data_IF_268013920983
#
_entry.id   IF_268013920983
#
_cell.length_a   1.000
_cell.length_b   1.000
_cell.length_c   1.000
_cell.angle_alpha   90.00
_cell.angle_beta   90.00
_cell.angle_gamma   90.00
#
_symmetry.space_group_name_H-M   'P 1'
#
loop_
_entity.id
_entity.type
_entity.pdbx_description
1 polymer ?
#
# COMPACT_ATOMS: atom_id res chain seq x y z
N UNK A 1 -40.27 50.93 51.58
CA UNK A 1 -40.51 49.61 51.13
C UNK A 1 -39.52 48.48 50.07
N UNK A 2 -38.58 48.08 50.47
CA UNK A 2 -37.17 47.97 49.55
C UNK A 2 -37.51 46.15 48.54
N UNK A 3 -37.73 46.75 47.77
CA UNK A 3 -37.96 45.37 46.42
C UNK A 3 -37.24 45.74 45.25
N UNK A 4 -36.33 46.80 45.24
CA UNK A 4 -35.65 47.29 43.87
C UNK A 4 -33.86 46.57 43.78
N UNK A 5 -33.40 45.88 44.71
CA UNK A 5 -32.05 45.20 44.74
C UNK A 5 -32.24 43.85 44.39
N UNK A 6 -33.09 42.97 44.29
CA UNK A 6 -32.86 41.90 44.21
C UNK A 6 -33.08 41.50 42.43
N UNK A 7 -33.78 42.36 41.48
CA UNK A 7 -33.43 42.40 40.27
C UNK A 7 -31.99 42.27 39.80
N UNK A 8 -31.52 43.11 40.01
CA UNK A 8 -30.28 43.85 39.74
C UNK A 8 -29.48 42.53 39.71
N UNK A 9 -29.31 41.74 41.17
CA UNK A 9 -27.80 40.65 41.08
C UNK A 9 -28.82 39.54 40.70
N UNK A 10 -30.23 38.94 40.29
CA UNK A 10 -30.76 37.74 39.50
C UNK A 10 -30.02 38.23 38.43
N UNK A 11 -30.40 39.25 37.21
CA UNK A 11 -29.78 39.67 35.69
C UNK A 11 -28.45 39.38 35.94
N UNK A 12 -26.78 39.96 36.79
CA UNK A 12 -25.73 39.52 37.17
C UNK A 12 -25.40 37.91 37.32
N UNK A 13 -26.24 37.40 37.54
CA UNK A 13 -26.39 35.74 38.31
C UNK A 13 -26.43 34.93 36.80
N UNK A 14 -27.32 35.46 35.90
CA UNK A 14 -27.88 34.99 34.51
C UNK A 14 -26.46 35.03 33.67
N UNK A 15 -25.82 36.23 33.84
CA UNK A 15 -24.67 36.36 32.86
C UNK A 15 -23.22 35.71 33.03
N UNK A 16 -23.14 35.40 33.72
CA UNK A 16 -22.22 34.22 34.59
C UNK A 16 -22.57 32.59 33.64
N UNK A 17 -23.39 32.25 33.56
CA UNK A 17 -23.72 31.00 33.13
C UNK A 17 -23.18 30.93 31.40
N UNK A 18 -22.57 31.68 30.95
CA UNK A 18 -23.02 31.61 29.55
C UNK A 18 -21.51 31.29 28.62
N UNK A 19 -20.35 30.93 29.18
CA UNK A 19 -18.86 30.99 28.99
C UNK A 19 -18.77 29.17 29.18
N UNK A 20 -19.55 27.99 29.11
CA UNK A 20 -18.48 26.92 29.58
C UNK A 20 -19.25 26.62 28.19
N UNK A 21 -18.63 27.15 26.85
CA UNK A 21 -18.72 26.20 25.52
C UNK A 21 -17.57 25.34 25.63
N UNK A 22 -17.84 23.84 25.72
CA UNK A 22 -16.86 22.92 25.42
C UNK A 22 -16.32 22.75 23.88
N UNK A 23 -15.50 23.65 23.64
CA UNK A 23 -14.81 22.87 22.71
C UNK A 23 -14.17 21.46 23.44
N UNK A 24 -15.04 20.32 22.42
CA UNK A 24 -14.15 19.37 21.71
C UNK A 24 -13.47 19.55 20.90
N UNK A 25 -12.63 19.73 21.18
CA UNK A 25 -11.44 19.65 20.27
C UNK A 25 -10.83 18.31 19.84
N UNK A 26 -12.04 17.46 19.39
CA UNK A 26 -11.56 15.87 19.00
C UNK A 26 -10.49 16.53 17.64
N UNK A 27 -9.18 16.28 18.47
CA UNK A 27 -8.22 16.08 17.42
C UNK A 27 -8.45 15.04 17.00
N UNK A 28 -8.71 14.70 15.43
CA UNK A 28 -8.98 13.51 14.77
C UNK A 28 -7.79 12.81 15.42
N UNK A 29 -8.05 12.02 16.35
CA UNK A 29 -6.98 10.84 16.30
C UNK A 29 -6.44 10.24 14.51
N UNK A 30 -5.12 10.36 13.99
CA UNK A 30 -4.50 9.70 12.84
C UNK A 30 -4.79 8.41 13.04
N UNK A 31 -6.08 8.54 12.63
CA UNK A 31 -6.63 6.54 12.40
C UNK A 31 -5.47 6.48 11.39
N UNK A 32 -4.14 5.75 11.71
CA UNK A 32 -3.27 4.61 10.57
C UNK A 32 -4.59 3.92 9.46
N UNK A 33 -4.85 4.23 8.80
CA UNK A 33 -5.84 3.37 7.86
C UNK A 33 -4.84 2.58 7.64
N UNK A 34 -3.98 1.14 7.88
CA UNK A 34 -3.74 0.37 7.33
C UNK A 34 -4.53 -0.67 5.99
N UNK A 35 -4.11 -0.47 5.07
CA UNK A 35 -4.54 -1.47 4.14
C UNK A 35 -5.20 -2.50 4.52
N UNK A 36 -6.40 -3.25 4.61
CA UNK A 36 -6.71 -4.68 4.59
C UNK A 36 -6.39 -5.36 3.09
N UNK A 37 -5.21 -5.87 2.78
CA UNK A 37 -4.96 -6.51 1.93
C UNK A 37 -4.85 -8.01 1.98
N UNK A 38 -6.33 -8.36 1.37
CA UNK A 38 -5.90 -10.45 1.59
C UNK A 38 -6.42 -10.55 0.08
N UNK A 39 -6.14 -9.89 -0.87
CA UNK A 39 -5.50 -10.51 -2.40
C UNK A 39 -4.60 -9.44 -3.36
N UNK A 40 -3.82 -10.45 -4.18
CA UNK A 40 -2.94 -10.13 -5.05
C UNK A 40 -3.28 -10.53 -6.46
N UNK A 41 -3.53 -9.72 -7.15
CA UNK A 41 -3.23 -10.09 -8.91
C UNK A 41 -1.63 -9.50 -9.39
N UNK A 42 -1.28 -10.64 -10.08
CA UNK A 42 0.01 -10.38 -10.53
C UNK A 42 -0.43 -10.74 -12.26
N UNK A 43 -0.24 -9.56 -12.94
CA UNK A 43 -0.56 -10.13 -14.33
C UNK A 43 0.87 -10.05 -14.95
N UNK A 44 1.52 -10.59 -15.93
CA UNK A 44 2.48 -10.60 -16.44
C UNK A 44 2.52 -10.45 -17.78
N UNK A 45 2.87 -10.27 -18.60
CA UNK A 45 2.97 -10.07 -20.20
C UNK A 45 3.92 -9.92 -21.04
N UNK A 46 4.44 -10.59 -22.31
CA UNK A 46 5.51 -10.30 -22.84
C UNK A 46 5.23 -10.60 -24.72
N UNK A 47 5.67 -10.49 -25.59
CA UNK A 47 5.92 -10.95 -26.75
C UNK A 47 5.03 -12.24 -26.74
N UNK A 48 4.79 -12.82 -26.26
CA UNK A 48 5.02 -14.42 -26.31
C UNK A 48 3.06 -14.75 -25.80
N UNK A 49 2.22 -13.78 -24.95
CA UNK A 49 1.27 -13.65 -24.32
C UNK A 49 1.47 -13.34 -22.93
N UNK A 50 0.05 -13.16 -22.19
CA UNK A 50 -0.06 -12.95 -20.68
C UNK A 50 -0.74 -13.90 -19.97
N UNK A 51 -0.31 -13.61 -18.92
CA UNK A 51 -0.71 -14.51 -17.59
C UNK A 51 -1.35 -13.61 -16.24
N UNK A 52 -1.98 -14.46 -15.79
CA UNK A 52 -2.77 -13.59 -14.69
C UNK A 52 -2.54 -14.57 -13.43
N UNK A 53 -1.76 -14.44 -11.95
CA UNK A 53 -1.30 -15.26 -11.14
C UNK A 53 -2.43 -14.40 -10.22
N UNK A 54 -3.17 -15.13 -9.03
CA UNK A 54 -4.13 -14.45 -8.26
C UNK A 54 -3.12 -15.32 -6.56
N UNK A 55 -3.32 -14.52 -5.69
CA UNK A 55 -2.80 -14.98 -4.23
C UNK A 55 -4.10 -14.93 -3.63
N UNK A 56 -4.18 -15.30 -2.92
CA UNK A 56 -5.54 -15.08 -1.44
C UNK A 56 -4.74 -15.29 -0.17
N UNK A 57 -5.02 -14.95 0.80
CA UNK A 57 -4.15 -14.89 2.09
C UNK A 57 -5.00 -16.13 2.75
N UNK A 58 -3.77 -16.79 3.15
CA UNK A 58 -3.98 -18.26 3.69
C UNK A 58 -3.66 -19.24 2.30
N UNK A 59 -3.27 -18.91 1.59
CA UNK A 59 -2.37 -20.02 0.01
C UNK A 59 -1.40 -19.76 0.61
N UNK A 60 -1.14 -20.97 0.22
CA UNK A 60 0.59 -21.63 0.63
C UNK A 60 1.46 -21.64 0.36
N UNK A 61 1.38 -22.02 -1.11
CA UNK A 61 2.01 -22.23 -2.20
C UNK A 61 1.63 -21.11 -3.50
N UNK A 62 2.03 -19.91 -3.32
CA UNK A 62 2.42 -18.91 -5.04
C UNK A 62 3.58 -19.19 -5.90
N UNK A 63 3.06 -19.74 -7.15
CA UNK A 63 4.18 -20.05 -7.89
C UNK A 63 3.58 -19.25 -9.25
N UNK A 64 4.77 -18.76 -9.71
CA UNK A 64 5.02 -18.32 -11.48
C UNK A 64 5.66 -19.14 -11.85
N UNK A 65 5.57 -19.35 -13.45
CA UNK A 65 6.43 -20.04 -14.79
C UNK A 65 6.79 -18.64 -15.71
N UNK A 66 7.96 -18.81 -15.79
CA UNK A 66 8.87 -17.71 -16.77
C UNK A 66 9.61 -18.43 -17.58
N UNK A 67 9.86 -17.95 -19.05
CA UNK A 67 10.46 -18.30 -20.38
C UNK A 67 12.19 -18.30 -19.97
N UNK A 68 12.63 -18.40 -20.29
CA UNK A 68 14.07 -18.46 -20.41
C UNK A 68 14.82 -17.33 -21.31
N UNK A 69 15.37 -16.13 -21.25
CA UNK A 69 15.73 -14.98 -22.56
C UNK A 69 14.11 -14.13 -22.74
N UNK A 70 13.16 -14.39 -21.89
CA UNK A 70 12.17 -13.27 -22.24
C UNK A 70 11.78 -12.42 -21.63
N UNK A 71 11.90 -11.14 -21.77
CA UNK A 71 11.30 -9.63 -21.06
C UNK A 71 9.77 -9.53 -20.73
N UNK A 72 9.86 -9.68 -19.39
CA UNK A 72 7.88 -9.54 -19.05
C UNK A 72 7.72 -8.13 -18.53
N UNK A 73 6.75 -7.64 -18.69
CA UNK A 73 6.21 -6.47 -17.60
C UNK A 73 5.37 -7.03 -17.15
N UNK A 74 5.54 -6.86 -15.79
CA UNK A 74 4.63 -7.42 -14.91
C UNK A 74 3.86 -6.21 -14.13
N UNK A 75 2.83 -6.15 -13.97
CA UNK A 75 1.91 -5.53 -12.82
C UNK A 75 1.42 -6.30 -11.75
N UNK A 76 0.86 -5.21 -10.34
CA UNK A 76 0.59 -5.93 -9.56
C UNK A 76 -0.94 -5.15 -9.46
N UNK A 77 -1.85 -5.61 -8.23
CA UNK A 77 -3.18 -4.77 -8.23
C UNK A 77 -3.17 -5.38 -6.69
N UNK A 78 -3.58 -5.33 -5.53
CA UNK A 78 -3.94 -5.55 -4.46
C UNK A 78 -5.87 -4.68 -4.19
N UNK A 79 -6.12 -5.84 -3.02
CA UNK A 79 -7.91 -6.02 -2.67
C UNK A 79 -7.93 -6.37 -1.75
N UNK A 80 -8.96 -5.78 -1.24
CA UNK A 80 -10.05 -6.04 0.22
C UNK A 80 -10.94 -6.73 -0.70
N UNK A 81 -10.92 -8.25 -0.33
CA UNK A 81 -11.69 -9.65 -0.90
C UNK A 81 -12.63 -10.00 0.33
N UNK A 82 -13.26 -9.58 1.43
CA UNK A 82 -12.96 -9.91 2.61
C UNK A 82 -14.82 -10.47 2.14
N UNK A 83 -15.57 -9.59 1.63
CA UNK A 83 -16.47 -9.40 1.16
C UNK A 83 -16.59 -9.56 -0.69
N UNK A 84 -16.70 -11.04 -0.72
CA UNK A 84 -16.41 -11.84 -1.95
C UNK A 84 -18.25 -10.98 -2.87
N UNK A 85 -18.76 -10.38 -2.39
CA UNK A 85 -19.91 -9.27 -3.39
C UNK A 85 -19.35 -8.06 -3.05
N UNK A 86 -18.47 -7.62 -2.60
CA UNK A 86 -18.18 -6.22 -2.72
C UNK A 86 -16.64 -6.29 -2.22
N UNK A 87 -15.51 -6.60 -3.61
CA UNK A 87 -14.16 -6.61 -3.58
C UNK A 87 -13.66 -5.43 -4.02
N UNK A 88 -13.04 -4.76 -3.20
CA UNK A 88 -12.23 -3.26 -3.21
C UNK A 88 -11.18 -3.51 -3.76
N UNK A 89 -10.90 -2.40 -4.97
CA UNK A 89 -9.81 -2.37 -5.28
C UNK A 89 -8.92 -1.41 -4.42
N UNK A 90 -7.43 -1.83 -3.76
CA UNK A 90 -6.70 -0.84 -2.97
C UNK A 90 -5.99 0.17 -3.99
N UNK A 91 -5.21 -0.26 -5.24
CA UNK A 91 -4.38 0.37 -5.93
C UNK A 91 -4.82 1.97 -6.48
N UNK A 92 -5.83 1.96 -6.19
CA UNK A 92 -6.27 4.04 -6.64
C UNK A 92 -5.73 4.42 -5.17
N UNK A 93 -5.98 4.13 -4.02
CA UNK A 93 -5.29 4.96 -2.69
C UNK A 93 -3.75 4.58 -2.62
N UNK A 94 -3.38 3.56 -2.91
CA UNK A 94 -1.86 3.57 -3.11
C UNK A 94 -1.40 4.39 -4.15
N UNK A 95 -1.91 4.63 -5.27
CA UNK A 95 -1.82 5.72 -6.19
C UNK A 95 -2.02 7.27 -6.15
N UNK A 96 -2.94 7.31 -5.16
CA UNK A 96 -3.34 8.94 -4.34
C UNK A 96 -2.54 8.89 -3.38
N UNK A 97 -1.79 8.11 -2.75
CA UNK A 97 -0.71 8.02 -1.09
C UNK A 97 0.60 7.92 -2.39
N UNK A 98 1.05 8.36 -3.41
CA UNK A 98 2.49 7.65 -3.82
C UNK A 98 3.14 8.08 -3.26
N UNK A 99 2.97 9.48 -2.71
CA UNK A 99 4.35 9.50 -1.71
C UNK A 99 4.73 8.72 -0.10
N UNK A 100 3.70 8.04 0.17
CA UNK A 100 3.76 7.22 1.65
C UNK A 100 3.32 5.42 1.05
N UNK A 101 3.60 5.21 -0.51
CA UNK A 101 3.88 4.01 -0.36
C UNK A 101 4.87 3.63 -0.98
N UNK A 102 5.20 2.77 -1.19
CA UNK A 102 6.38 1.86 -2.27
C UNK A 102 6.59 0.10 -2.65
N UNK A 103 5.91 0.12 -3.78
CA UNK A 103 6.32 -1.61 -4.30
C UNK A 103 7.56 -2.25 -4.05
N UNK A 104 7.82 -3.41 -3.38
CA UNK A 104 9.33 -3.23 -3.56
C UNK A 104 9.35 -5.02 -3.65
N UNK A 105 10.13 -5.38 -5.26
CA UNK A 105 10.85 -6.58 -4.95
C UNK A 105 11.74 -7.64 -4.64
N UNK A 106 11.81 -8.02 -3.71
CA UNK A 106 13.57 -8.40 -2.68
C UNK A 106 13.61 -9.68 -3.93
N UNK A 107 14.87 -9.02 -4.59
CA UNK A 107 15.32 -10.61 -5.47
C UNK A 107 16.37 -10.47 -5.17
N UNK A 108 17.03 -11.77 -4.53
CA UNK A 108 18.72 -12.49 -4.55
C UNK A 108 19.31 -13.17 -5.75
N UNK A 109 18.08 -13.38 -6.31
CA UNK A 109 18.85 -14.60 -7.61
C UNK A 109 19.26 -13.78 -8.31
N UNK A 110 20.25 -14.48 -9.34
CA UNK A 110 20.60 -14.39 -10.77
C UNK A 110 19.91 -14.86 -11.67
N UNK A 111 18.84 -15.24 -11.49
CA UNK A 111 17.96 -16.11 -12.59
C UNK A 111 16.89 -14.77 -13.20
N UNK A 112 16.55 -14.07 -12.42
CA UNK A 112 15.73 -12.76 -12.57
C UNK A 112 16.79 -11.42 -12.70
N UNK A 113 16.24 -10.67 -13.50
CA UNK A 113 16.57 -9.19 -13.01
C UNK A 113 15.28 -8.26 -12.99
N UNK A 114 14.95 -7.43 -11.68
CA UNK A 114 13.76 -6.52 -11.48
C UNK A 114 14.17 -5.06 -12.02
N UNK A 115 13.52 -4.61 -12.65
CA UNK A 115 13.76 -3.04 -12.67
C UNK A 115 12.27 -2.15 -12.83
N UNK A 116 12.37 -1.36 -12.54
CA UNK A 116 10.91 -0.32 -12.64
C UNK A 116 10.36 -0.37 -14.36
N UNK A 117 9.21 -0.45 -14.31
CA UNK A 117 8.99 -0.15 -15.59
C UNK A 117 8.64 1.56 -16.05
N UNK A 118 9.24 1.85 -17.59
CA UNK A 118 8.97 3.55 -18.10
C UNK A 118 7.18 3.72 -17.41
N UNK A 119 6.54 3.15 -17.58
CA UNK A 119 5.23 3.07 -17.28
C UNK A 119 4.47 3.34 -16.20
N UNK A 120 5.99 2.84 -15.23
CA UNK A 120 5.04 3.08 -13.80
C UNK A 120 4.92 3.90 -12.91
N UNK A 121 3.84 4.05 -11.57
CA UNK A 121 3.13 5.35 -11.00
C UNK A 121 5.00 5.65 -10.83
N UNK A 122 4.55 6.89 -10.22
CA UNK A 122 5.52 7.79 -9.35
C UNK A 122 4.51 8.78 -8.56
N UNK A 123 5.86 8.88 -7.42
CA UNK A 123 5.82 10.02 -6.17
C UNK A 123 5.74 11.05 -6.90
N UNK A 124 5.82 12.17 -5.63
CA UNK A 124 6.06 13.32 -6.24
C UNK A 124 7.15 13.60 -6.65
N UNK A 125 8.31 13.39 -6.39
CA UNK A 125 9.94 13.41 -6.44
C UNK A 125 10.14 12.73 -7.43
N UNK A 126 9.62 12.07 -8.39
CA UNK A 126 9.34 11.50 -9.69
C UNK A 126 10.34 9.67 -9.31
N UNK A 127 10.45 9.31 -7.84
CA UNK A 127 10.59 7.72 -7.82
C UNK A 127 9.40 6.90 -8.18
N UNK A 128 9.81 5.82 -8.96
CA UNK A 128 8.70 4.95 -8.93
C UNK A 128 8.24 4.48 -7.88
N UNK A 129 6.88 4.14 -7.98
CA UNK A 129 6.26 3.43 -6.88
C UNK A 129 6.11 1.64 -6.83
N UNK A 130 6.76 1.36 -8.34
CA UNK A 130 6.31 -0.25 -8.00
C UNK A 130 5.64 -0.92 -8.64
N UNK A 131 4.61 -0.57 -8.52
CA UNK A 131 3.33 -1.14 -9.17
C UNK A 131 3.90 -1.96 -10.40
N UNK A 132 4.44 -1.42 -11.17
CA UNK A 132 4.64 -2.13 -12.46
C UNK A 132 6.20 -2.08 -12.68
N UNK A 133 6.89 -3.26 -13.32
CA UNK A 133 8.02 -3.41 -12.84
C UNK A 133 8.57 -4.02 -14.65
N UNK A 134 9.43 -4.27 -14.71
CA UNK A 134 10.08 -5.18 -15.54
C UNK A 134 11.11 -6.27 -15.58
N UNK A 135 10.83 -7.73 -15.63
CA UNK A 135 11.30 -8.77 -15.64
C UNK A 135 12.11 -9.21 -16.69
N UNK A 136 13.43 -9.34 -16.07
CA UNK A 136 14.20 -10.63 -17.62
C UNK A 136 14.13 -11.61 -16.92
N UNK A 137 13.80 -12.52 -17.52
CA UNK A 137 14.40 -14.20 -16.77
C UNK A 137 15.40 -14.13 -17.60
N UNK A 138 16.66 -14.59 -16.96
CA UNK A 138 17.86 -14.34 -17.60
C UNK A 138 18.71 -15.98 -17.87
N UNK A 139 18.52 -17.14 -17.14
CA UNK A 139 18.43 -18.23 -17.30
C UNK A 139 17.46 -19.41 -16.42
N UNK A 140 17.33 -20.61 -16.82
CA UNK A 140 16.58 -21.94 -15.98
C UNK A 140 16.93 -21.36 -14.87
N UNK A 141 15.68 -22.46 -14.15
CA UNK A 141 16.45 -22.18 -12.04
C UNK A 141 15.19 -21.60 -11.55
N UNK A 142 15.07 -21.87 -10.25
CA UNK A 142 14.25 -21.36 -9.62
C UNK A 142 14.56 -20.29 -8.47
N UNK A 143 14.04 -19.58 -8.17
CA UNK A 143 14.42 -18.63 -6.91
C UNK A 143 12.45 -18.69 -6.13
N UNK A 144 13.00 -17.53 -5.65
CA UNK A 144 11.92 -16.92 -4.23
C UNK A 144 12.17 -15.35 -4.45
N UNK A 145 10.90 -14.83 -4.97
CA UNK A 145 11.11 -13.52 -5.07
C UNK A 145 10.06 -12.81 -3.45
N UNK A 146 10.36 -11.86 -3.64
CA UNK A 146 9.67 -11.50 -1.82
C UNK A 146 8.83 -10.11 -2.80
N UNK A 147 7.58 -10.10 -2.73
CA UNK A 147 6.67 -8.71 -3.04
C UNK A 147 6.54 -8.10 -1.25
N UNK A 148 6.44 -6.67 -1.77
CA UNK A 148 6.26 -5.95 -0.28
C UNK A 148 5.33 -4.63 -1.00
N UNK A 149 4.15 -4.66 -0.06
CA UNK A 149 3.67 -3.16 0.19
C UNK A 149 4.82 -2.77 1.24
N UNK A 150 4.96 -1.26 1.10
CA UNK A 150 5.72 -0.85 2.43
C UNK A 150 4.68 1.00 2.31
N UNK A 151 4.25 0.99 3.82
CA UNK A 151 3.89 2.09 3.88
C UNK A 151 4.86 3.04 4.89
N UNK A 152 4.52 4.52 4.74
CA UNK A 152 5.59 5.57 5.02
C UNK A 152 7.12 4.68 4.97
N UNK A 153 7.59 4.64 3.75
CA UNK A 153 9.10 4.41 3.67
C UNK A 153 9.66 5.55 4.00
N UNK A 154 10.63 5.57 4.72
CA UNK A 154 12.30 6.58 4.92
C UNK A 154 12.66 6.69 3.85
N UNK A 155 12.64 5.55 2.53
CA UNK A 155 13.31 5.86 1.25
C UNK A 155 13.02 5.01 0.74
N UNK A 156 12.89 5.44 -1.09
CA UNK A 156 12.62 4.60 -1.94
C UNK A 156 13.99 3.80 -2.59
N UNK A 157 14.26 3.96 -2.12
CA UNK A 157 16.05 3.18 -2.70
C UNK A 157 17.15 2.39 -1.75
N UNK A 158 16.75 0.82 -1.95
CA UNK A 158 17.71 -0.30 -1.32
C UNK A 158 17.49 -1.12 -2.48
N UNK A 159 18.49 -2.33 -1.51
CA UNK A 159 18.09 -3.88 -1.87
C UNK A 159 17.03 -4.74 -1.22
N UNK A 160 16.99 -4.51 0.00
CA UNK A 160 16.79 -5.51 1.18
C UNK A 160 14.72 -5.30 1.33
N UNK A 161 14.59 -5.43 1.83
CA UNK A 161 13.43 -4.84 2.71
C UNK A 161 13.16 -3.97 4.00
N UNK A 162 14.26 -4.20 5.09
CA UNK A 162 15.15 -3.46 5.83
C UNK A 162 15.82 -1.96 5.26
N UNK A 163 16.12 -1.97 3.98
CA UNK A 163 16.80 -0.34 3.53
C UNK A 163 15.79 0.44 3.56
N UNK A 164 14.50 0.37 3.18
CA UNK A 164 13.22 1.06 3.38
C UNK A 164 12.57 1.44 4.50
N UNK A 165 12.53 1.16 5.08
CA UNK A 165 12.14 1.61 6.88
C UNK A 165 10.62 1.44 6.45
N UNK A 166 9.85 2.45 7.48
CA UNK A 166 8.30 1.82 7.39
C UNK A 166 7.48 0.52 7.88
N UNK A 167 6.43 0.68 7.55
CA UNK A 167 6.13 -0.01 7.73
C UNK A 167 5.60 -1.66 6.91
N UNK A 168 5.00 -2.77 6.82
CA UNK A 168 4.49 -3.45 5.63
C UNK A 168 3.12 -4.15 5.89
N UNK A 169 2.55 -3.71 5.08
CA UNK A 169 1.13 -3.33 4.92
C UNK A 169 0.94 -5.11 4.28
N UNK A 170 1.69 -5.41 3.50
CA UNK A 170 1.06 -6.95 2.51
C UNK A 170 2.81 -7.62 2.46
N UNK A 171 2.92 -8.47 2.74
CA UNK A 171 4.38 -9.61 1.88
C UNK A 171 3.86 -10.82 1.61
N UNK A 172 4.46 -10.92 -0.14
CA UNK A 172 3.87 -12.66 -0.72
C UNK A 172 5.30 -12.91 -0.71
N UNK A 173 5.68 -14.21 -0.53
CA UNK A 173 6.62 -15.17 -1.60
C UNK A 173 6.49 -15.86 -2.20
N UNK A 174 6.75 -15.41 -3.59
CA UNK A 174 6.46 -15.88 -4.70
C UNK A 174 7.39 -16.65 -5.31
N UNK A 175 7.11 -17.88 -5.59
CA UNK A 175 8.05 -19.42 -6.04
C UNK A 175 8.24 -18.91 -7.54
N UNK A 176 9.48 -18.42 -8.15
CA UNK A 176 9.54 -18.18 -9.30
C UNK A 176 10.52 -19.75 -9.86
N UNK A 177 9.75 -20.53 -10.94
CA UNK A 177 10.33 -20.87 -11.66
C UNK A 177 10.74 -20.79 -13.21
N UNK A 178 11.94 -20.57 -13.94
CA UNK A 178 12.54 -20.20 -15.20
C UNK A 178 13.14 -21.54 -16.26
N UNK A 179 12.54 -21.69 -17.44
CA UNK A 179 12.63 -22.85 -18.06
C UNK A 179 12.87 -22.59 -19.37
#
# INVERSE_FOLDING_TARGET
>A
MKLFNYTKYALLFFALFSFVQCSDDETPELINEEEEINRIVIDISSENGSNTYTWNEGDSNFAMQLNSGINYTVAVSFYNASDPNDVEAINPEVIEEADEHHVFFENSSSILTINSASSDQQDSSGNPLGLKTTWTAERAGSATIRLFLIHEPNTKSGNTRSDFGGETDVQLDINVTVE
#
